data_IF_855203706614
#
_entry.id   IF_855203706614
#
_cell.length_a   1.000
_cell.length_b   1.000
_cell.length_c   1.000
_cell.angle_alpha   90.00
_cell.angle_beta   90.00
_cell.angle_gamma   90.00
#
_symmetry.space_group_name_H-M   'P 1'
#
loop_
_entity.id
_entity.type
_entity.pdbx_description
1 polymer ?
#
# COMPACT_ATOMS: atom_id res chain seq x y z
N UNK A 1 -26.11 -34.87 -16.15
CA UNK A 1 -26.08 -34.44 -14.43
C UNK A 1 -25.37 -35.42 -13.87
N UNK A 2 -25.44 -36.50 -13.79
CA UNK A 2 -24.90 -37.91 -13.05
C UNK A 2 -23.45 -37.66 -13.14
N UNK A 3 -23.35 -37.65 -14.61
CA UNK A 3 -21.72 -38.13 -15.22
C UNK A 3 -20.47 -37.23 -14.27
N UNK A 4 -21.12 -35.77 -14.33
CA UNK A 4 -20.20 -34.77 -13.94
C UNK A 4 -19.73 -34.57 -12.51
N UNK A 5 -21.02 -34.92 -11.65
CA UNK A 5 -20.78 -35.08 -10.19
C UNK A 5 -19.90 -36.23 -10.27
N UNK A 6 -19.81 -37.22 -10.63
CA UNK A 6 -19.37 -38.63 -10.40
C UNK A 6 -17.61 -38.36 -11.14
N UNK A 7 -17.42 -37.54 -11.89
CA UNK A 7 -16.02 -36.67 -12.32
C UNK A 7 -15.33 -35.93 -11.29
N UNK A 8 -16.11 -34.88 -10.84
CA UNK A 8 -15.72 -34.30 -9.41
C UNK A 8 -15.54 -34.78 -8.68
N UNK A 9 -16.34 -35.79 -7.91
CA UNK A 9 -15.65 -36.83 -7.00
C UNK A 9 -14.53 -37.76 -7.00
N UNK A 10 -14.60 -38.47 -8.33
CA UNK A 10 -13.09 -38.96 -8.67
C UNK A 10 -12.05 -38.12 -8.97
N UNK A 11 -12.16 -36.47 -9.03
CA UNK A 11 -11.17 -35.56 -9.28
C UNK A 11 -10.74 -35.34 -8.00
N UNK A 12 -11.92 -35.04 -7.26
CA UNK A 12 -11.71 -34.47 -5.32
C UNK A 12 -10.84 -35.32 -4.30
N UNK A 13 -11.11 -36.97 -5.15
CA UNK A 13 -10.69 -38.13 -4.49
C UNK A 13 -9.47 -37.99 -4.59
N UNK A 14 -8.27 -38.11 -5.82
CA UNK A 14 -6.88 -37.87 -6.60
C UNK A 14 -6.38 -36.69 -6.33
N UNK A 15 -7.22 -35.64 -5.41
CA UNK A 15 -6.48 -34.35 -5.07
C UNK A 15 -6.67 -33.77 -4.23
N UNK A 16 -6.94 -34.64 -2.36
CA UNK A 16 -7.28 -34.56 -1.23
C UNK A 16 -6.95 -33.28 -0.96
N UNK A 17 -5.65 -32.48 -1.16
CA UNK A 17 -5.06 -31.39 -0.64
C UNK A 17 -5.54 -30.23 -1.03
N UNK A 18 -5.97 -30.34 -2.17
CA UNK A 18 -7.34 -29.29 -2.92
C UNK A 18 -8.51 -29.20 -2.50
N UNK A 19 -8.86 -30.29 -2.15
CA UNK A 19 -10.27 -30.72 -1.48
C UNK A 19 -10.48 -30.17 -0.45
N UNK A 20 -9.23 -30.34 0.77
CA UNK A 20 -9.26 -29.65 1.88
C UNK A 20 -9.10 -28.08 1.93
N UNK A 21 -8.58 -27.71 1.40
CA UNK A 21 -8.02 -26.50 1.29
C UNK A 21 -9.19 -25.39 0.83
N UNK A 22 -9.94 -25.61 -0.60
CA UNK A 22 -11.56 -25.59 -1.00
C UNK A 22 -12.28 -25.75 0.29
N UNK A 23 -12.15 -27.32 0.98
CA UNK A 23 -13.34 -26.95 2.29
C UNK A 23 -13.18 -25.77 3.64
N UNK A 24 -11.85 -25.38 3.57
CA UNK A 24 -11.24 -24.75 4.46
C UNK A 24 -11.33 -23.33 4.43
N UNK A 25 -11.10 -22.83 3.28
CA UNK A 25 -11.86 -21.68 2.77
C UNK A 25 -13.32 -21.22 3.15
N UNK A 26 -14.11 -21.91 2.23
CA UNK A 26 -15.52 -21.89 2.73
C UNK A 26 -16.22 -22.16 4.03
N UNK A 27 -15.24 -23.19 4.97
CA UNK A 27 -15.39 -23.07 6.09
C UNK A 27 -15.25 -22.06 6.88
N UNK A 28 -14.04 -21.84 6.94
CA UNK A 28 -13.26 -20.21 7.78
C UNK A 28 -14.32 -18.94 7.57
N UNK A 29 -14.92 -18.69 6.25
CA UNK A 29 -15.33 -17.84 5.48
C UNK A 29 -16.96 -17.74 5.98
N UNK A 30 -17.42 -19.02 6.18
CA UNK A 30 -18.96 -19.71 7.11
C UNK A 30 -18.74 -19.00 8.21
N UNK A 31 -18.06 -19.58 9.12
CA UNK A 31 -17.96 -19.78 10.07
C UNK A 31 -17.59 -18.44 11.01
N UNK A 32 -16.64 -18.00 10.65
CA UNK A 32 -16.24 -16.63 10.61
C UNK A 32 -16.50 -15.23 10.04
N UNK A 33 -17.33 -15.33 9.12
CA UNK A 33 -16.98 -14.00 8.22
C UNK A 33 -16.57 -12.78 8.77
N UNK A 34 -16.43 -11.86 8.22
CA UNK A 34 -15.33 -10.59 8.75
C UNK A 34 -15.88 -9.95 7.00
N UNK A 35 -16.98 -8.55 7.75
CA UNK A 35 -17.24 -7.50 6.21
C UNK A 35 -16.21 -6.39 6.53
N UNK A 36 -15.84 -6.32 4.86
CA UNK A 36 -14.99 -5.25 5.07
C UNK A 36 -15.39 -3.81 5.12
N UNK A 37 -15.06 -3.14 5.97
CA UNK A 37 -15.91 -1.74 6.43
C UNK A 37 -15.19 -0.57 6.04
N UNK A 38 -15.98 0.55 5.98
CA UNK A 38 -15.11 2.11 6.01
C UNK A 38 -15.67 2.21 7.35
N UNK A 39 -14.71 3.01 7.91
CA UNK A 39 -15.21 3.45 9.21
C UNK A 39 -14.38 4.82 9.55
N UNK A 40 -14.91 5.49 10.41
CA UNK A 40 -14.74 6.60 10.60
C UNK A 40 -13.91 6.43 11.85
N UNK A 41 -12.74 7.05 11.84
CA UNK A 41 -11.27 6.81 12.62
C UNK A 41 -11.43 7.57 13.82
N UNK A 42 -12.76 8.70 14.36
CA UNK A 42 -12.84 8.84 15.84
C UNK A 42 -13.83 8.02 16.49
N UNK A 43 -14.88 7.63 15.95
CA UNK A 43 -15.73 6.68 16.61
C UNK A 43 -15.63 5.26 16.60
N UNK A 44 -14.39 4.80 15.61
CA UNK A 44 -14.24 3.07 15.06
C UNK A 44 -15.76 2.29 14.42
N UNK A 45 -16.71 3.70 14.16
CA UNK A 45 -17.86 2.93 13.65
C UNK A 45 -17.79 2.95 12.17
N UNK A 46 -18.80 2.04 11.46
CA UNK A 46 -19.01 1.81 10.48
C UNK A 46 -19.98 3.00 9.51
N UNK A 47 -19.25 3.69 8.50
CA UNK A 47 -19.86 4.69 7.34
C UNK A 47 -20.70 4.44 6.36
N UNK A 48 -21.96 4.26 6.39
CA UNK A 48 -22.43 3.80 5.57
C UNK A 48 -22.90 4.52 4.47
N UNK A 49 -22.02 5.76 4.17
CA UNK A 49 -22.27 6.75 3.38
C UNK A 49 -21.11 6.04 2.24
N UNK A 50 -20.61 5.23 2.40
CA UNK A 50 -19.21 5.00 1.73
C UNK A 50 -19.24 2.88 2.36
N UNK A 51 -19.29 2.66 0.69
CA UNK A 51 -18.81 1.51 0.23
C UNK A 51 -17.87 1.15 -0.18
N UNK A 52 -17.12 -0.46 -0.26
CA UNK A 52 -15.77 -0.53 -1.15
C UNK A 52 -16.37 -1.72 -2.08
N UNK A 53 -16.01 -1.31 -3.44
CA UNK A 53 -16.01 -1.91 -4.47
C UNK A 53 -14.76 -2.75 -4.77
N UNK A 54 -14.95 -4.09 -4.93
CA UNK A 54 -13.89 -5.01 -5.48
C UNK A 54 -13.84 -5.02 -6.77
N UNK A 55 -12.65 -4.82 -7.59
CA UNK A 55 -12.49 -5.00 -8.67
C UNK A 55 -12.93 -6.22 -9.38
N UNK A 56 -13.48 -6.38 -10.02
CA UNK A 56 -14.16 -8.08 -10.84
C UNK A 56 -12.91 -8.28 -11.55
N UNK A 57 -11.62 -8.13 -12.00
CA UNK A 57 -10.18 -7.93 -12.17
C UNK A 57 -9.82 -8.84 -11.42
N UNK A 58 -9.16 -8.12 -9.98
CA UNK A 58 -9.17 -8.26 -8.55
C UNK A 58 -9.99 -10.05 -8.19
N UNK A 59 -11.56 -10.22 -8.46
CA UNK A 59 -12.22 -11.00 -7.87
C UNK A 59 -11.90 -12.34 -8.92
N UNK A 60 -11.66 -12.02 -10.15
CA UNK A 60 -11.40 -13.26 -11.10
C UNK A 60 -9.74 -13.63 -10.29
N UNK A 61 -9.04 -12.53 -10.33
CA UNK A 61 -7.14 -12.75 -10.35
C UNK A 61 -7.35 -13.14 -8.59
N UNK A 62 -7.67 -13.53 -7.72
CA UNK A 62 -7.89 -13.51 -6.26
C UNK A 62 -7.05 -14.23 -5.48
N UNK A 63 -6.43 -15.42 -6.42
CA UNK A 63 -5.38 -16.32 -6.06
C UNK A 63 -4.21 -15.79 -6.16
N UNK A 64 -4.18 -14.81 -7.18
CA UNK A 64 -2.57 -14.47 -7.46
C UNK A 64 -2.08 -13.08 -6.98
N UNK A 65 -3.30 -12.32 -6.82
CA UNK A 65 -3.32 -10.82 -6.55
C UNK A 65 -3.81 -10.59 -4.90
N UNK A 66 -4.54 -11.56 -4.55
CA UNK A 66 -5.95 -11.11 -3.09
C UNK A 66 -4.33 -11.00 -2.24
N UNK A 67 -4.00 -11.96 -2.38
CA UNK A 67 -2.92 -12.24 -0.89
C UNK A 67 -1.60 -11.07 -0.80
N UNK A 68 -1.06 -11.13 -1.82
CA UNK A 68 -0.21 -9.65 -2.19
C UNK A 68 -1.09 -8.35 -1.73
N UNK A 69 -2.10 -8.26 -2.27
CA UNK A 69 -2.87 -6.61 -2.05
C UNK A 69 -3.22 -6.99 -0.49
N UNK A 70 -3.22 -7.76 0.28
CA UNK A 70 -4.20 -7.49 1.52
C UNK A 70 -2.53 -7.77 2.42
N UNK A 71 -1.57 -8.08 2.01
CA UNK A 71 -0.12 -7.38 2.70
C UNK A 71 0.25 -5.89 2.48
N UNK A 72 0.25 -5.95 1.45
CA UNK A 72 0.02 -3.99 1.34
C UNK A 72 -0.48 -3.15 1.86
N UNK A 73 -1.44 -3.69 2.68
CA UNK A 73 -2.47 -3.20 3.71
C UNK A 73 -2.15 -3.36 5.09
N UNK A 74 -0.99 -4.02 5.53
CA UNK A 74 -0.49 -4.23 6.40
C UNK A 74 0.27 -2.89 7.11
N UNK A 75 -0.11 -2.44 8.43
CA UNK A 75 0.82 -1.28 9.08
C UNK A 75 2.60 -1.69 9.14
N UNK A 76 2.97 -3.13 8.32
CA UNK A 76 4.15 -3.23 8.12
C UNK A 76 4.48 -4.20 7.15
N UNK A 77 4.06 -3.84 5.82
CA UNK A 77 3.74 -4.55 5.12
C UNK A 77 5.13 -5.71 4.39
N UNK A 78 6.94 -4.85 4.62
CA UNK A 78 7.22 -5.56 3.93
C UNK A 78 8.27 -6.73 5.04
N UNK A 79 7.97 -5.96 6.41
CA UNK A 79 8.04 -7.46 7.41
C UNK A 79 7.61 -8.35 7.35
N UNK A 80 6.19 -8.13 7.35
CA UNK A 80 5.15 -8.95 7.41
C UNK A 80 5.01 -10.32 5.81
N UNK A 81 5.22 -9.80 4.58
CA UNK A 81 5.73 -10.05 3.58
C UNK A 81 6.91 -11.18 3.85
N UNK A 82 7.97 -10.77 4.71
CA UNK A 82 9.56 -11.42 5.09
C UNK A 82 9.06 -12.29 5.52
N UNK A 83 8.68 -12.42 6.45
CA UNK A 83 8.01 -13.11 7.96
C UNK A 83 7.10 -13.99 6.85
N UNK A 84 5.99 -14.01 6.52
CA UNK A 84 5.57 -15.08 5.52
C UNK A 84 6.52 -16.10 4.47
N UNK A 85 7.86 -15.59 3.98
CA UNK A 85 8.59 -16.35 2.86
C UNK A 85 9.13 -17.08 4.14
N UNK A 86 9.54 -16.85 5.12
CA UNK A 86 10.51 -17.45 6.13
C UNK A 86 9.67 -18.51 6.62
N UNK A 87 8.75 -18.36 6.66
CA UNK A 87 7.45 -19.28 7.31
C UNK A 87 7.64 -20.45 6.35
N UNK A 88 7.32 -19.70 5.00
CA UNK A 88 7.38 -20.82 3.63
C UNK A 88 8.40 -21.82 3.90
N UNK A 89 9.58 -21.16 3.63
CA UNK A 89 11.14 -21.80 2.99
C UNK A 89 11.55 -22.66 4.61
N UNK A 90 11.19 -22.27 5.74
CA UNK A 90 11.11 -23.50 6.93
C UNK A 90 10.31 -24.36 6.52
N UNK A 91 8.85 -24.26 6.67
CA UNK A 91 7.88 -25.06 6.67
C UNK A 91 8.34 -26.19 5.49
N UNK A 92 8.52 -25.67 4.31
CA UNK A 92 9.47 -26.42 3.07
C UNK A 92 10.23 -27.39 3.58
N UNK A 93 11.11 -27.06 3.84
CA UNK A 93 12.59 -27.38 4.68
C UNK A 93 12.03 -28.56 5.74
N UNK A 94 11.22 -28.40 6.63
CA UNK A 94 10.06 -29.81 7.68
C UNK A 94 10.47 -30.47 6.77
N UNK A 95 8.91 -30.35 5.90
CA UNK A 95 7.71 -30.65 4.87
C UNK A 95 9.53 -32.12 3.86
N UNK A 96 10.31 -31.46 3.80
CA UNK A 96 11.24 -32.16 2.97
C UNK A 96 11.74 -32.98 3.90
N UNK A 97 12.16 -32.70 4.82
CA UNK A 97 13.10 -33.75 6.13
C UNK A 97 12.17 -34.78 5.76
N UNK A 98 10.92 -34.30 6.45
CA UNK A 98 9.96 -35.31 7.05
C UNK A 98 9.47 -36.69 6.06
N UNK A 99 9.66 -36.07 4.57
CA UNK A 99 9.26 -36.86 3.66
C UNK A 99 10.39 -38.06 2.82
N UNK A 100 11.53 -37.23 2.98
CA UNK A 100 12.46 -37.60 2.49
C UNK A 100 13.75 -38.44 2.79
N UNK A 101 13.81 -37.74 4.23
CA UNK A 101 14.71 -37.47 4.99
C UNK A 101 16.33 -36.53 5.01
N UNK A 102 17.09 -36.54 6.04
CA UNK A 102 18.14 -35.69 6.22
C UNK A 102 19.06 -35.41 4.33
N UNK A 103 18.75 -36.52 3.52
CA UNK A 103 19.47 -36.27 2.38
C UNK A 103 18.93 -35.37 1.46
N UNK A 104 17.86 -35.09 1.82
CA UNK A 104 17.03 -33.30 0.97
C UNK A 104 17.67 -32.40 0.98
N UNK A 105 18.65 -32.06 2.05
CA UNK A 105 19.31 -30.78 2.43
C UNK A 105 19.64 -30.16 0.92
N UNK A 106 20.70 -31.21 0.34
CA UNK A 106 21.00 -30.47 -1.10
C UNK A 106 19.99 -29.68 -2.35
N UNK A 107 18.67 -30.24 -1.79
CA UNK A 107 17.80 -30.16 -2.80
C UNK A 107 17.07 -28.65 -2.66
N UNK A 108 16.88 -28.71 -0.78
CA UNK A 108 16.10 -27.39 -0.35
C UNK A 108 17.17 -26.31 -0.55
N UNK A 109 18.37 -26.23 -0.19
CA UNK A 109 19.22 -25.64 -0.42
C UNK A 109 19.91 -25.07 -1.60
N UNK A 110 19.64 -25.92 -3.30
CA UNK A 110 19.19 -25.64 -4.54
C UNK A 110 18.26 -24.95 -4.67
N UNK A 111 17.06 -24.79 -3.75
CA UNK A 111 16.19 -24.05 -4.09
C UNK A 111 16.12 -22.21 -3.78
N UNK A 112 17.31 -22.22 -2.72
CA UNK A 112 17.28 -20.70 -2.16
C UNK A 112 16.88 -20.04 -3.21
N UNK A 113 18.03 -19.84 -4.44
CA UNK A 113 17.76 -18.62 -5.53
C UNK A 113 16.50 -18.47 -5.93
N UNK A 114 15.99 -20.13 -5.85
CA UNK A 114 14.41 -19.46 -6.68
C UNK A 114 13.46 -18.87 -5.42
N UNK A 115 13.54 -19.61 -4.22
CA UNK A 115 12.80 -18.95 -3.40
C UNK A 115 12.65 -17.08 -3.08
N UNK A 116 14.16 -16.89 -2.74
CA UNK A 116 14.28 -15.26 -3.24
C UNK A 116 14.21 -14.58 -4.12
N UNK A 117 13.95 -15.50 -5.95
CA UNK A 117 13.89 -14.59 -6.71
C UNK A 117 12.28 -14.67 -6.84
N UNK A 118 11.03 -15.90 -6.45
CA UNK A 118 9.90 -15.24 -6.06
C UNK A 118 9.80 -14.56 -5.20
N UNK A 119 10.63 -14.21 -4.23
CA UNK A 119 10.36 -13.40 -2.75
C UNK A 119 10.19 -11.58 -3.52
N UNK A 120 11.44 -11.43 -3.89
CA UNK A 120 11.78 -10.25 -4.29
C UNK A 120 10.83 -9.57 -5.70
N UNK A 121 10.45 -10.72 -6.51
CA UNK A 121 9.98 -10.35 -7.90
C UNK A 121 8.76 -10.09 -7.35
N UNK A 122 7.68 -10.60 -6.44
CA UNK A 122 6.38 -10.78 -5.77
C UNK A 122 6.61 -9.10 -5.28
N UNK A 123 7.44 -8.85 -3.87
CA UNK A 123 7.62 -7.53 -3.42
C UNK A 123 7.82 -6.21 -4.23
N UNK A 124 8.66 -6.50 -5.42
CA UNK A 124 8.82 -5.41 -6.08
C UNK A 124 7.42 -5.05 -7.27
N UNK A 125 6.92 -6.54 -7.42
CA UNK A 125 5.53 -6.58 -7.87
C UNK A 125 4.14 -5.69 -7.45
N UNK A 126 4.36 -5.91 -5.43
CA UNK A 126 3.33 -5.66 -5.10
C UNK A 126 4.03 -3.56 -4.79
N UNK A 127 4.91 -3.23 -4.68
CA UNK A 127 5.43 -2.12 -4.09
C UNK A 127 4.87 -1.15 -5.71
N UNK A 128 5.93 -1.66 -6.73
CA UNK A 128 6.09 -0.50 -8.12
C UNK A 128 4.81 -0.87 -8.91
N UNK A 129 3.99 -1.82 -9.68
CA UNK A 129 3.25 -2.09 -10.02
C UNK A 129 2.08 -2.22 -9.80
N UNK A 130 1.25 -1.47 -10.71
CA UNK A 130 -0.73 -1.06 -10.72
C UNK A 130 -1.30 -2.47 -10.71
N UNK A 131 -1.37 -2.95 -9.43
CA UNK A 131 -2.32 -3.96 -8.76
C UNK A 131 -3.99 -3.55 -8.91
N UNK A 132 -4.84 -4.77 -9.68
CA UNK A 132 -6.15 -4.26 -9.28
C UNK A 132 -6.74 -4.25 -8.09
N UNK A 133 -6.98 -2.90 -8.03
CA UNK A 133 -7.09 -2.54 -6.10
C UNK A 133 -8.83 -2.54 -5.92
N UNK A 134 -9.21 -2.37 -4.98
CA UNK A 134 -10.38 -2.06 -4.06
C UNK A 134 -11.07 -0.54 -4.45
N UNK A 135 -11.97 0.04 -4.68
CA UNK A 135 -12.46 1.42 -4.91
C UNK A 135 -13.24 1.83 -4.07
N UNK A 136 -12.81 2.51 -3.36
CA UNK A 136 -14.29 3.51 -2.78
C UNK A 136 -15.00 4.04 -3.24
N UNK A 137 -16.87 3.68 -2.62
CA UNK A 137 -17.76 4.39 -3.41
C UNK A 137 -18.29 5.07 -2.54
N UNK A 138 -18.27 6.74 -2.99
CA UNK A 138 -19.20 7.58 -2.21
C UNK A 138 -20.42 7.76 -2.66
N UNK A 139 -21.58 7.45 -1.57
CA UNK A 139 -23.09 7.03 -2.07
C UNK A 139 -23.26 8.82 -1.89
N UNK A 140 -22.49 9.77 -1.14
CA UNK A 140 -23.54 11.18 -1.07
C UNK A 140 -23.13 12.08 -2.14
N UNK A 141 -23.97 12.81 -2.74
CA UNK A 141 -23.66 13.81 -3.50
C UNK A 141 -23.11 14.96 -3.10
N UNK A 142 -23.20 15.49 -2.04
CA UNK A 142 -22.40 16.92 -1.36
C UNK A 142 -20.99 16.25 -0.45
N UNK A 143 -20.91 15.01 -0.36
CA UNK A 143 -19.32 14.51 0.77
C UNK A 143 -18.37 14.66 -0.69
N UNK A 144 -17.29 14.98 -0.18
CA UNK A 144 -16.25 15.00 -1.22
C UNK A 144 -14.88 14.46 -0.20
N UNK A 145 -14.31 13.49 -1.06
CA UNK A 145 -12.82 12.71 -0.72
C UNK A 145 -11.56 13.24 -1.48
N UNK A 146 -11.00 13.84 0.27
CA UNK A 146 -10.08 14.23 -0.64
C UNK A 146 -8.89 13.79 0.57
N UNK A 147 -7.22 14.02 -0.07
CA UNK A 147 -5.84 13.65 0.88
C UNK A 147 -5.61 14.68 1.19
N UNK A 148 -4.73 14.75 2.14
CA UNK A 148 -3.54 16.01 3.00
C UNK A 148 -2.43 15.53 2.45
N UNK A 149 -1.95 14.60 2.22
CA UNK A 149 -0.31 14.07 2.27
C UNK A 149 -0.04 13.15 1.43
N UNK A 150 0.55 14.03 0.24
CA UNK A 150 1.40 12.98 -1.27
C UNK A 150 2.74 13.36 -1.57
N UNK A 151 3.39 12.69 -2.42
CA UNK A 151 4.51 13.16 -2.35
C UNK A 151 4.77 12.36 -3.60
N UNK A 152 5.46 13.65 -4.70
CA UNK A 152 5.74 12.76 -6.24
C UNK A 152 7.19 13.15 -6.46
N UNK A 153 7.81 12.53 -7.67
CA UNK A 153 9.68 12.60 -7.60
C UNK A 153 10.19 13.87 -7.16
N UNK A 154 9.95 14.79 -7.28
CA UNK A 154 9.82 16.29 -6.48
C UNK A 154 10.56 16.16 -5.25
N UNK A 155 9.86 14.92 -4.36
CA UNK A 155 10.10 15.53 -3.16
C UNK A 155 11.89 13.86 -3.57
N UNK A 156 12.66 14.15 -1.94
CA UNK A 156 13.67 13.34 -1.86
C UNK A 156 13.21 11.80 -1.94
N UNK A 157 12.45 11.53 -1.83
CA UNK A 157 11.59 9.99 -1.56
C UNK A 157 10.66 9.59 -2.26
N UNK A 158 9.82 10.54 -3.53
CA UNK A 158 8.84 10.39 -4.01
C UNK A 158 9.23 9.28 -5.77
N UNK A 159 8.86 8.73 -6.14
CA UNK A 159 9.04 7.47 -6.90
C UNK A 159 8.16 7.76 -8.10
N UNK A 160 7.16 8.71 -8.39
CA UNK A 160 6.22 8.85 -9.43
C UNK A 160 6.26 10.39 -9.49
N UNK A 161 5.49 10.47 -10.76
CA UNK A 161 5.32 12.07 -11.59
C UNK A 161 3.95 12.85 -10.80
N UNK A 162 3.92 13.86 -10.85
CA UNK A 162 2.88 14.75 -10.44
C UNK A 162 1.84 14.15 -11.13
N UNK A 163 1.30 13.53 -12.28
CA UNK A 163 0.51 13.16 -13.29
C UNK A 163 -0.03 11.50 -12.69
N UNK A 164 0.94 10.89 -12.69
CA UNK A 164 0.79 9.39 -12.46
C UNK A 164 0.28 9.49 -10.50
N UNK A 165 0.58 10.91 -9.66
CA UNK A 165 -0.36 10.83 -8.38
C UNK A 165 -1.80 11.04 -8.41
N UNK A 166 -1.78 12.17 -9.78
CA UNK A 166 -3.60 12.47 -10.30
C UNK A 166 -4.00 11.07 -10.49
N UNK A 167 -3.43 10.35 -11.22
CA UNK A 167 -3.62 8.76 -11.69
C UNK A 167 -4.28 8.14 -10.75
N UNK A 168 -3.46 8.21 -9.26
CA UNK A 168 -3.48 6.95 -8.18
C UNK A 168 -4.80 8.08 -7.59
N UNK A 169 -4.63 9.01 -7.35
CA UNK A 169 -5.94 9.65 -6.37
C UNK A 169 -6.81 9.18 -7.30
N UNK A 170 -7.36 9.51 -8.19
CA UNK A 170 -8.59 9.37 -9.64
C UNK A 170 -8.87 7.71 -9.20
N UNK A 171 -8.08 6.79 -9.47
CA UNK A 171 -8.60 5.52 -9.13
C UNK A 171 -8.81 5.25 -7.36
N UNK A 172 -8.11 5.67 -6.67
CA UNK A 172 -9.20 5.88 -5.56
C UNK A 172 -9.87 6.69 -4.85
N UNK A 173 -10.77 7.19 -6.48
CA UNK A 173 -11.98 7.94 -5.56
C UNK A 173 -11.67 9.21 -4.89
N UNK A 174 -10.82 9.81 -4.76
CA UNK A 174 -10.60 10.95 -4.47
C UNK A 174 -10.84 12.26 -5.37
N UNK A 175 -11.81 13.53 -4.80
CA UNK A 175 -11.83 14.48 -6.22
C UNK A 175 -10.90 15.19 -5.69
N UNK A 176 -10.09 15.56 -4.32
CA UNK A 176 -9.20 16.80 -4.51
C UNK A 176 -7.39 16.31 -3.63
N UNK A 177 -6.82 16.33 -3.59
CA UNK A 177 -5.41 16.13 -3.21
C UNK A 177 -4.17 17.43 -2.73
N UNK A 178 -3.84 17.47 -1.79
CA UNK A 178 -2.66 18.33 -1.40
C UNK A 178 -1.16 17.48 -2.11
N UNK A 179 -1.00 18.08 -2.44
CA UNK A 179 0.49 17.74 -3.42
C UNK A 179 1.53 18.19 -2.18
N UNK A 180 2.51 17.89 -1.59
CA UNK A 180 3.21 17.99 -0.40
C UNK A 180 4.33 17.71 -0.24
N UNK A 181 5.36 18.40 -1.20
CA UNK A 181 6.65 17.41 -1.33
C UNK A 181 7.36 18.22 0.20
N UNK A 182 8.56 17.63 0.38
CA UNK A 182 9.22 18.06 1.27
C UNK A 182 10.39 19.19 1.35
N UNK A 183 9.61 20.25 2.23
CA UNK A 183 10.01 21.56 2.38
C UNK A 183 10.62 22.37 1.20
N UNK A 184 9.37 22.18 0.29
CA UNK A 184 9.80 22.90 -0.93
C UNK A 184 8.42 22.92 -1.70
N UNK A 185 7.80 24.22 -2.34
CA UNK A 185 6.14 24.34 -2.92
C UNK A 185 6.83 24.60 -4.61
N UNK A 186 8.05 24.84 -4.88
CA UNK A 186 7.79 25.63 -6.45
C UNK A 186 7.22 24.68 -7.25
N UNK A 187 7.56 23.56 -7.49
CA UNK A 187 7.56 23.06 -8.95
C UNK A 187 6.05 22.14 -8.30
N UNK A 188 5.31 22.26 -7.47
CA UNK A 188 3.89 21.84 -7.19
C UNK A 188 2.94 23.17 -7.45
N UNK A 189 3.12 24.30 -7.10
CA UNK A 189 2.60 26.07 -7.44
C UNK A 189 2.78 25.85 -9.04
N UNK A 190 3.71 25.24 -9.94
CA UNK A 190 3.78 25.67 -11.05
C UNK A 190 2.57 24.46 -11.61
N UNK A 191 2.82 23.18 -11.19
CA UNK A 191 1.68 21.82 -11.55
C UNK A 191 0.40 22.49 -11.53
N UNK A 192 -0.23 22.96 -10.06
CA UNK A 192 -1.51 23.50 -9.64
C UNK A 192 -1.91 24.83 -10.51
N UNK A 193 -0.75 25.89 -11.02
CA UNK A 193 -0.92 27.21 -12.10
C UNK A 193 -1.54 25.92 -13.51
N UNK A 194 -0.94 24.94 -14.08
CA UNK A 194 -1.18 24.14 -15.32
C UNK A 194 -2.86 23.59 -15.33
N UNK A 195 -3.05 22.98 -13.88
CA UNK A 195 -4.01 22.63 -14.24
C UNK A 195 -5.07 23.44 -14.20
N UNK A 196 -4.79 25.14 -13.17
CA UNK A 196 -5.88 26.02 -13.51
C UNK A 196 -6.12 26.55 -14.93
N UNK A 197 -4.63 26.50 -15.22
CA UNK A 197 -5.10 26.79 -16.51
C UNK A 197 -5.96 25.86 -17.81
N UNK A 198 -6.05 24.64 -17.30
CA UNK A 198 -6.69 23.99 -18.11
C UNK A 198 -5.60 23.31 -19.36
N UNK A 199 -4.65 23.37 -18.95
CA UNK A 199 -3.35 22.16 -19.50
C UNK A 199 -3.17 20.73 -18.93
N UNK A 200 -3.62 21.06 -17.79
CA UNK A 200 -4.44 19.31 -17.33
C UNK A 200 -5.54 18.89 -17.12
N UNK A 201 -5.74 17.93 -16.72
CA UNK A 201 -7.16 17.18 -16.46
C UNK A 201 -7.42 17.99 -14.76
N UNK A 202 -8.89 18.15 -15.22
CA UNK A 202 -9.20 19.32 -13.76
C UNK A 202 -10.09 18.40 -12.55
N UNK A 203 -9.60 16.64 -12.85
CA UNK A 203 -10.01 15.86 -11.95
C UNK A 203 -8.89 14.66 -11.43
N UNK A 204 -8.62 14.67 -10.12
CA UNK A 204 -9.12 15.08 -8.99
C UNK A 204 -8.25 16.55 -9.08
N UNK A 205 -8.99 17.09 -8.83
CA UNK A 205 -8.14 18.84 -8.06
C UNK A 205 -7.14 18.45 -7.34
N UNK A 206 -5.57 19.45 -8.08
CA UNK A 206 -4.59 19.22 -7.01
C UNK A 206 -4.15 20.80 -6.78
N UNK A 207 -3.43 20.49 -5.20
CA UNK A 207 -3.76 21.59 -4.14
C UNK A 207 -2.20 22.03 -3.82
N UNK A 208 -1.68 23.32 -3.64
CA UNK A 208 -0.65 23.22 -3.06
C UNK A 208 -0.08 22.83 -1.77
N UNK A 209 0.72 21.95 -1.06
CA UNK A 209 1.49 22.27 0.26
C UNK A 209 2.79 21.40 0.73
N UNK A 210 3.43 21.82 1.46
CA UNK A 210 4.67 21.35 2.05
C UNK A 210 4.53 20.28 2.92
N UNK A 211 5.63 19.17 2.50
CA UNK A 211 5.90 18.15 4.04
C UNK A 211 6.81 19.45 5.04
N UNK A 212 6.54 19.77 5.91
CA UNK A 212 7.78 20.42 6.55
C UNK A 212 8.58 19.59 7.36
N UNK A 213 9.78 19.01 7.71
CA UNK A 213 10.75 18.81 8.48
C UNK A 213 10.93 19.61 9.83
N UNK A 214 9.84 19.88 10.41
CA UNK A 214 10.54 20.31 11.76
C UNK A 214 10.86 20.11 12.59
N UNK A 215 10.13 20.11 14.00
CA UNK A 215 10.43 19.24 15.78
C UNK A 215 9.45 18.16 15.02
N UNK A 216 8.96 17.64 14.34
CA UNK A 216 8.03 17.01 13.92
C UNK A 216 7.45 17.36 12.54
N UNK A 217 7.35 16.12 11.75
CA UNK A 217 6.53 16.76 10.31
C UNK A 217 4.96 17.39 9.97
N UNK A 218 5.05 18.23 9.76
CA UNK A 218 3.88 18.91 9.45
C UNK A 218 3.37 19.05 8.32
N UNK A 219 2.36 18.99 7.91
CA UNK A 219 1.63 19.26 6.76
C UNK A 219 1.28 20.68 6.76
N UNK A 220 1.86 21.57 5.25
CA UNK A 220 1.18 22.85 5.44
C UNK A 220 0.84 23.24 4.05
N UNK A 221 -1.16 23.29 4.47
CA UNK A 221 -1.79 22.82 3.46
C UNK A 221 -2.25 24.39 2.81
N UNK A 222 -2.22 24.40 1.47
CA UNK A 222 -3.01 25.99 0.80
C UNK A 222 -1.82 27.08 0.37
N UNK A 223 -0.94 26.51 0.42
CA UNK A 223 -0.05 27.55 -0.22
C UNK A 223 -0.26 28.38 -1.13
N UNK A 224 -0.18 30.04 -1.45
CA UNK A 224 -0.41 30.37 -2.84
C UNK A 224 1.07 30.76 -3.18
N UNK A 225 2.15 30.90 -2.03
CA UNK A 225 3.45 31.36 -2.89
C UNK A 225 4.11 30.50 -2.41
N UNK A 226 5.91 30.62 -3.33
CA UNK A 226 6.26 29.77 -2.83
C UNK A 226 7.16 29.75 -1.37
N UNK A 227 7.70 28.71 -1.03
CA UNK A 227 7.92 28.56 0.45
C UNK A 227 9.06 27.58 0.64
N UNK A 228 10.30 27.94 1.11
CA UNK A 228 10.80 26.44 1.43
C UNK A 228 11.58 27.27 3.17
N UNK A 229 11.35 25.53 3.20
CA UNK A 229 11.25 25.57 4.70
C UNK A 229 12.87 24.65 5.63
N UNK A 230 13.77 24.54 4.82
CA UNK A 230 14.63 23.97 4.83
C UNK A 230 15.85 24.13 5.90
N UNK A 231 15.64 23.66 6.90
CA UNK A 231 16.62 24.32 8.19
C UNK A 231 15.77 25.17 9.17
N UNK A 232 14.62 25.83 8.77
CA UNK A 232 14.16 26.64 9.75
C UNK A 232 12.87 26.03 10.52
N UNK A 233 12.43 27.12 11.64
CA UNK A 233 12.17 26.56 12.78
C UNK A 233 10.35 26.70 12.98
N UNK A 234 9.94 25.50 13.70
CA UNK A 234 8.33 25.99 13.48
C UNK A 234 7.90 26.89 13.62
N UNK A 235 8.59 28.30 14.82
CA UNK A 235 8.24 29.06 15.01
C UNK A 235 8.04 30.50 13.41
N UNK A 236 9.24 30.63 12.68
CA UNK A 236 9.12 30.99 11.23
C UNK A 236 8.11 30.21 10.57
N UNK A 237 8.28 28.92 10.67
CA UNK A 237 7.34 28.26 9.25
C UNK A 237 5.33 28.30 9.40
N UNK A 238 5.30 28.13 10.65
CA UNK A 238 3.79 28.27 11.09
C UNK A 238 3.15 29.41 10.73
N UNK A 239 3.56 30.84 11.27
CA UNK A 239 3.12 31.81 10.99
C UNK A 239 3.14 32.19 9.53
N UNK A 240 4.41 31.95 8.84
CA UNK A 240 4.56 31.98 7.25
C UNK A 240 2.73 31.36 6.32
N UNK A 241 2.93 30.14 6.97
CA UNK A 241 1.79 29.53 6.11
C UNK A 241 0.11 30.24 6.06
N UNK A 242 0.00 30.98 7.75
CA UNK A 242 -0.95 31.49 8.38
C UNK A 242 -1.51 32.12 7.60
N UNK A 243 -0.05 33.70 7.06
CA UNK A 243 -0.17 34.83 6.06
C UNK A 243 -0.84 34.50 5.10
N UNK A 244 -0.32 33.70 4.52
CA UNK A 244 -0.71 33.06 3.13
C UNK A 244 -2.14 32.39 2.72
N UNK A 245 -2.67 32.19 4.16
CA UNK A 245 -4.30 31.83 4.51
C UNK A 245 -4.18 30.31 4.88
N UNK A 246 -3.17 29.15 4.40
CA UNK A 246 -3.00 28.31 4.77
C UNK A 246 -3.00 27.58 6.22
N UNK A 247 -3.06 26.11 6.28
CA UNK A 247 -3.28 25.67 7.83
C UNK A 247 -2.30 24.72 7.67
N UNK A 248 -1.92 24.32 9.41
CA UNK A 248 -0.94 23.41 9.28
C UNK A 248 -1.19 22.35 10.35
N UNK A 249 -1.19 21.24 9.81
CA UNK A 249 -1.52 19.69 10.59
C UNK A 249 0.09 19.08 10.81
N UNK A 250 0.16 18.94 12.24
CA UNK A 250 1.05 17.80 12.48
C UNK A 250 0.99 15.76 11.60
N UNK A 251 1.63 15.87 11.14
CA UNK A 251 1.50 14.45 10.31
C UNK A 251 2.24 13.56 11.10
N UNK A 252 1.99 12.36 10.86
CA UNK A 252 2.31 10.47 11.68
C UNK A 252 2.95 11.08 12.83
N UNK A 253 2.45 11.30 13.99
CA UNK A 253 3.31 11.64 15.07
C UNK A 253 4.19 10.74 15.84
N UNK A 254 3.98 9.39 15.57
CA UNK A 254 4.97 8.34 15.78
C UNK A 254 6.35 8.67 15.21
N UNK A 255 6.66 9.28 14.30
CA UNK A 255 7.64 10.00 13.84
C UNK A 255 8.81 10.67 14.48
N UNK A 256 7.81 11.49 15.01
CA UNK A 256 9.08 12.71 15.78
C UNK A 256 8.77 13.31 16.68
N UNK A 257 7.70 13.10 17.82
CA UNK A 257 7.51 13.14 18.96
C UNK A 257 8.28 13.69 19.98
N UNK A 258 9.09 14.80 19.47
CA UNK A 258 9.61 15.26 20.34
C UNK A 258 9.43 16.74 21.04
N UNK A 259 7.83 16.94 20.99
CA UNK A 259 7.20 17.66 21.44
C UNK A 259 6.11 17.38 21.82
N UNK A 260 5.35 17.87 23.10
CA UNK A 260 4.04 17.39 23.89
C UNK A 260 2.71 17.71 22.57
N UNK A 261 1.51 17.51 22.70
CA UNK A 261 0.24 17.78 21.88
C UNK A 261 0.54 19.06 22.19
N UNK A 262 0.31 19.56 23.66
CA UNK A 262 -0.13 21.40 23.84
C UNK A 262 1.68 21.97 23.17
N UNK A 263 2.45 21.51 23.20
CA UNK A 263 3.23 22.48 22.56
C UNK A 263 3.04 22.89 21.06
N UNK A 264 2.95 21.78 20.10
CA UNK A 264 2.61 21.94 19.08
C UNK A 264 0.79 23.19 18.78
N UNK A 265 0.29 22.80 19.92
CA UNK A 265 -1.56 23.57 19.98
C UNK A 265 -0.78 24.84 20.36
N UNK A 266 0.19 25.27 21.29
CA UNK A 266 0.82 27.06 21.62
C UNK A 266 1.35 27.55 20.24
N UNK A 267 2.44 26.46 19.73
CA UNK A 267 3.04 26.79 18.83
C UNK A 267 1.97 27.15 16.95
N UNK A 268 0.21 27.30 17.15
CA UNK A 268 -0.45 27.45 16.19
C UNK A 268 -0.96 26.61 15.20
N UNK A 269 -0.64 25.37 15.56
CA UNK A 269 -0.91 24.31 14.14
C UNK A 269 -2.38 24.09 14.24
N UNK A 270 -2.85 24.01 13.44
CA UNK A 270 -4.55 23.87 13.64
C UNK A 270 -5.21 22.45 13.35
N UNK A 271 -4.38 21.23 13.05
CA UNK A 271 -4.90 20.03 13.43
C UNK A 271 -3.81 18.85 13.79
N UNK A 272 -4.48 17.77 13.75
CA UNK A 272 -3.16 16.44 13.52
C UNK A 272 -3.80 15.60 12.41
N UNK A 273 -2.89 14.32 12.22
CA UNK A 273 -3.03 13.90 11.44
C UNK A 273 -3.40 12.30 12.73
N UNK A 274 -4.49 11.46 12.52
CA UNK A 274 -4.48 10.45 13.50
C UNK A 274 -4.84 8.96 12.48
N UNK A 275 -4.73 8.92 11.36
CA UNK A 275 -4.52 8.00 10.29
C UNK A 275 -3.68 8.38 9.09
N UNK A 276 -2.56 7.23 8.98
CA UNK A 276 -1.58 7.49 8.10
C UNK A 276 -1.35 6.14 7.53
N UNK A 277 -0.95 6.33 5.84
CA UNK A 277 -1.09 4.93 4.99
C UNK A 277 -2.02 3.53 5.76
N UNK A 278 -3.41 3.78 5.94
CA UNK A 278 -4.01 2.67 6.39
C UNK A 278 -3.97 2.41 7.79
N UNK A 279 -3.81 3.23 8.49
CA UNK A 279 -3.39 2.54 10.39
C UNK A 279 -3.37 3.52 11.17
N UNK A 280 -3.65 3.75 12.14
CA UNK A 280 -3.92 4.31 13.08
C UNK A 280 -2.16 5.32 12.89
N UNK A 281 -2.02 6.70 13.05
CA UNK A 281 -1.25 7.79 12.83
C UNK A 281 -0.13 7.54 14.48
N UNK A 282 -0.80 6.96 15.49
CA UNK A 282 -0.07 7.16 17.12
C UNK A 282 -0.61 5.27 17.58
N UNK A 283 0.22 5.11 18.89
CA UNK A 283 -0.50 3.81 19.54
C UNK A 283 -2.01 4.80 19.93
N UNK A 284 -3.00 3.64 20.55
CA UNK A 284 -4.08 4.00 20.63
C UNK A 284 -4.49 5.20 22.04
N UNK A 285 -3.82 4.88 22.71
CA UNK A 285 -3.99 5.83 23.57
C UNK A 285 -3.38 7.38 23.54
N UNK A 286 -2.47 7.30 22.82
CA UNK A 286 -2.24 8.83 22.41
C UNK A 286 -2.87 9.59 21.09
N UNK A 287 -3.87 8.16 20.40
CA UNK A 287 -4.66 8.73 19.64
C UNK A 287 -5.82 9.07 20.70
N UNK A 288 -6.48 8.75 21.28
CA UNK A 288 -7.53 9.35 22.11
C UNK A 288 -7.08 10.48 22.34
N UNK A 289 -5.66 11.11 23.19
CA UNK A 289 -5.29 11.81 23.30
C UNK A 289 -5.70 13.34 22.45
N UNK A 290 -4.89 12.75 21.19
CA UNK A 290 -5.13 13.88 20.06
C UNK A 290 -6.66 14.31 19.90
N UNK A 291 -7.50 13.39 20.05
CA UNK A 291 -8.56 13.23 19.50
C UNK A 291 -9.30 14.04 20.49
N UNK A 292 -9.03 14.12 21.85
CA UNK A 292 -9.23 15.08 22.88
C UNK A 292 -9.04 16.31 22.75
N UNK A 293 -7.74 16.72 23.03
CA UNK A 293 -7.00 17.80 22.37
C UNK A 293 -7.50 18.58 20.76
N UNK A 294 -7.90 18.61 20.05
CA UNK A 294 -8.08 18.51 18.91
C UNK A 294 -9.97 19.19 18.94
N UNK A 295 -10.60 18.20 19.81
CA UNK A 295 -12.23 18.60 20.28
C UNK A 295 -12.12 19.65 21.20
N UNK A 296 -11.26 19.93 22.39
CA UNK A 296 -11.19 21.31 23.22
C UNK A 296 -10.58 22.51 22.70
N UNK A 297 -10.10 22.56 21.47
CA UNK A 297 -9.13 23.37 20.92
C UNK A 297 -9.72 23.65 19.75
N UNK A 298 -10.68 22.98 19.48
CA UNK A 298 -11.33 22.89 17.99
C UNK A 298 -10.52 23.04 16.40
N UNK A 299 -9.89 21.84 16.90
CA UNK A 299 -8.51 21.57 15.66
C UNK A 299 -9.09 20.90 14.60
N UNK A 300 -8.82 20.89 13.61
CA UNK A 300 -9.08 19.65 12.61
C UNK A 300 -8.16 18.35 12.48
N UNK A 301 -9.01 17.36 12.52
CA UNK A 301 -7.87 15.58 12.68
C UNK A 301 -7.86 15.66 11.26
N UNK A 302 -6.30 15.23 10.48
CA UNK A 302 -6.60 14.49 9.13
C UNK A 302 -6.17 13.25 8.93
N UNK A 303 -6.33 12.52 8.01
CA UNK A 303 -6.28 11.48 7.20
C UNK A 303 -5.00 11.56 5.92
N UNK A 304 -3.73 10.96 5.94
CA UNK A 304 -2.73 10.77 5.36
C UNK A 304 -2.42 9.61 4.40
N UNK A 305 -2.94 9.73 2.91
CA UNK A 305 -2.17 8.47 2.61
C UNK A 305 -0.77 8.63 2.48
N UNK A 306 -0.22 9.65 2.40
CA UNK A 306 1.57 9.70 2.73
C UNK A 306 2.21 8.94 1.17
N UNK A 307 1.48 8.83 0.38
CA UNK A 307 2.25 7.82 -0.99
C UNK A 307 2.77 8.75 -1.58
N UNK A 308 3.89 7.86 -2.28
CA UNK A 308 5.34 7.95 -2.42
C UNK A 308 5.33 7.45 -3.61
N UNK A 309 4.57 6.80 -4.08
CA UNK A 309 4.73 6.03 -6.00
C UNK A 309 5.16 4.62 -5.33
N UNK A 310 5.17 3.88 -4.12
CA UNK A 310 5.78 2.82 -3.73
C UNK A 310 4.53 2.40 -1.92
N UNK A 311 4.44 1.22 -1.80
CA UNK A 311 4.11 0.49 -0.33
C UNK A 311 2.96 0.42 -0.74
N UNK A 312 1.83 0.72 0.68
CA UNK A 312 0.60 0.64 0.68
C UNK A 312 -0.54 0.93 -0.03
N UNK A 313 -1.35 0.12 -0.57
CA UNK A 313 -2.58 0.49 -1.21
C UNK A 313 -3.57 1.56 -0.26
N UNK A 314 -4.17 3.04 -0.64
CA UNK A 314 -4.85 3.49 -0.88
C UNK A 314 -5.88 2.67 0.55
N UNK A 315 -6.74 3.33 2.12
CA UNK A 315 -7.41 3.17 2.46
C UNK A 315 -7.76 4.26 3.49
N UNK A 316 -7.13 5.45 3.37
CA UNK A 316 -7.83 6.30 4.62
C UNK A 316 -7.59 7.59 3.29
N UNK A 317 -8.98 8.50 3.62
CA UNK A 317 -9.54 9.91 2.84
C UNK A 317 -10.24 10.40 4.38
N UNK A 318 -10.01 12.05 3.81
CA UNK A 318 -10.65 12.78 4.67
C UNK A 318 -12.04 12.93 3.54
N UNK A 319 -12.95 13.43 4.16
CA UNK A 319 -14.45 13.46 4.17
C UNK A 319 -14.98 15.10 4.74
N UNK A 320 -15.24 15.93 3.58
CA UNK A 320 -15.96 17.27 3.92
C UNK A 320 -17.69 17.19 2.96
N UNK A 321 -18.03 17.67 3.32
CA UNK A 321 -19.61 18.22 3.28
C UNK A 321 -19.33 19.29 2.38
N UNK A 322 -19.32 18.92 0.70
CA UNK A 322 -19.27 20.47 -0.07
C UNK A 322 -20.28 20.53 -1.32
N UNK A 323 -21.42 21.05 -0.84
CA UNK A 323 -22.72 20.31 -1.97
C UNK A 323 -22.36 21.57 -3.27
N UNK A 324 -22.78 20.82 -4.26
CA UNK A 324 -22.24 21.55 -5.74
C UNK A 324 -20.78 21.51 -5.85
N UNK A 325 -19.64 21.08 -5.51
CA UNK A 325 -18.65 20.72 -5.86
C UNK A 325 -18.11 20.89 -7.46
N UNK A 326 -18.90 20.16 -7.88
CA UNK A 326 -18.48 20.34 -9.97
C UNK A 326 -19.17 21.09 -9.88
N UNK A 327 -19.52 22.24 -9.73
CA UNK A 327 -19.57 23.74 -10.21
C UNK A 327 -18.63 24.43 -9.74
N UNK A 328 -18.15 24.73 -8.83
CA UNK A 328 -16.93 25.38 -7.98
C UNK A 328 -15.57 25.31 -8.95
N UNK A 329 -15.18 26.62 -9.40
CA UNK A 329 -14.07 26.79 -9.49
C UNK A 329 -12.77 25.99 -8.80
N UNK A 330 -11.67 26.19 -9.78
CA UNK A 330 -10.31 25.52 -8.92
C UNK A 330 -10.13 26.35 -7.65
N UNK A 331 -10.05 27.38 -7.43
CA UNK A 331 -9.87 28.68 -6.82
C UNK A 331 -11.26 28.53 -4.96
N UNK A 332 -12.09 28.59 -5.82
CA UNK A 332 -13.80 28.46 -4.85
C UNK A 332 -13.46 26.76 -4.22
N UNK A 333 -13.12 25.70 -4.75
CA UNK A 333 -12.50 24.28 -4.44
C UNK A 333 -11.74 24.32 -3.37
N UNK A 334 -10.73 24.96 -3.64
CA UNK A 334 -9.37 25.16 -2.38
C UNK A 334 -9.61 25.96 -1.11
N UNK A 335 -10.60 27.08 -1.37
CA UNK A 335 -11.36 27.67 -0.35
C UNK A 335 -12.41 26.93 0.36
N UNK A 336 -13.02 26.41 0.10
CA UNK A 336 -14.30 25.40 0.54
C UNK A 336 -13.74 24.68 1.34
N UNK A 337 -12.53 24.01 0.79
CA UNK A 337 -11.85 22.62 2.02
C UNK A 337 -11.02 23.17 2.90
N UNK A 338 -10.04 24.63 2.83
CA UNK A 338 -9.55 25.40 3.87
C UNK A 338 -10.58 25.94 4.65
N UNK A 339 -11.64 26.16 4.47
CA UNK A 339 -12.79 26.51 5.19
C UNK A 339 -12.94 25.86 6.28
N UNK A 340 -13.17 24.56 5.49
CA UNK A 340 -14.30 23.62 6.15
C UNK A 340 -12.65 22.70 7.41
N UNK A 341 -12.01 22.99 6.54
CA UNK A 341 -10.69 22.58 7.79
C UNK A 341 -10.37 23.49 9.28
N UNK A 342 -10.64 24.75 8.69
CA UNK A 342 -10.35 25.60 9.68
C UNK A 342 -11.15 25.87 10.83
N UNK A 343 -12.82 25.19 10.56
CA UNK A 343 -13.90 24.92 11.17
C UNK A 343 -13.49 23.75 11.43
N UNK A 344 -12.96 22.46 11.36
CA UNK A 344 -12.85 21.26 11.96
C UNK A 344 -14.30 20.52 11.45
N UNK A 345 -14.38 20.80 10.18
CA UNK A 345 -15.65 20.27 9.57
C UNK A 345 -15.54 19.11 8.86
N UNK A 346 -14.35 18.13 8.49
CA UNK A 346 -14.13 17.38 8.03
C UNK A 346 -13.99 16.02 9.35
N UNK A 347 -14.01 15.09 8.38
CA UNK A 347 -14.44 13.60 9.17
C UNK A 347 -12.67 12.55 8.61
N UNK A 348 -12.08 11.74 9.53
CA UNK A 348 -11.44 10.79 8.72
C UNK A 348 -11.82 9.67 8.87
N UNK A 349 -12.08 8.76 7.36
CA UNK A 349 -12.62 7.38 7.07
C UNK A 349 -11.01 6.51 6.88
N UNK A 350 -11.00 5.14 6.90
CA UNK A 350 -10.67 4.39 7.35
C UNK A 350 -10.68 2.96 6.43
N UNK A 351 -10.24 2.46 5.61
CA UNK A 351 -10.48 0.98 5.57
C UNK A 351 -10.10 -0.25 6.44
N UNK A 352 -11.32 -0.92 7.40
CA UNK A 352 -10.71 -1.84 8.51
C UNK A 352 -10.93 -3.52 7.58
N UNK A 353 -10.16 -4.02 7.32
CA UNK A 353 -9.68 -5.53 6.99
C UNK A 353 -9.54 -6.27 7.52
N UNK A 354 -8.37 -5.69 8.89
CA UNK A 354 -7.85 -6.90 9.75
C UNK A 354 -6.97 -5.83 11.23
N UNK A 355 -6.76 -6.94 11.98
CA UNK A 355 -6.52 -6.19 12.99
C UNK A 355 -4.34 -5.44 12.47
N UNK A 356 -3.76 -4.94 13.33
CA UNK A 356 -2.77 -4.30 12.82
C UNK A 356 -1.52 -5.13 13.92
N UNK A 357 -1.31 -6.14 13.31
CA UNK A 357 0.02 -7.10 14.61
C UNK A 357 0.91 -6.27 15.23
N UNK A 358 1.17 -6.11 16.41
CA UNK A 358 2.22 -5.63 17.03
C UNK A 358 3.71 -5.91 16.61
N UNK A 359 4.81 -5.54 16.68
CA UNK A 359 5.75 -5.23 15.87
C UNK A 359 6.44 -6.88 16.97
N UNK A 360 6.36 -6.91 17.89
CA UNK A 360 6.63 -8.12 18.91
C UNK A 360 6.65 -9.51 18.83
N UNK A 361 5.54 -9.48 18.01
CA UNK A 361 4.75 -10.64 17.54
C UNK A 361 4.82 -10.73 16.02
N UNK A 362 5.12 -9.70 15.25
CA UNK A 362 5.17 -9.88 13.83
C UNK A 362 5.55 -11.37 13.44
N UNK A 363 6.32 -12.25 14.24
CA UNK A 363 6.41 -13.41 13.63
C UNK A 363 4.79 -14.42 13.73
N UNK A 364 3.95 -14.23 14.48
CA UNK A 364 2.40 -15.11 14.19
C UNK A 364 1.86 -14.19 13.18
N UNK A 365 2.30 -13.27 12.28
CA UNK A 365 1.39 -12.71 11.52
C UNK A 365 1.09 -13.54 10.28
N UNK A 366 2.05 -14.27 9.60
CA UNK A 366 1.54 -15.12 8.61
C UNK A 366 0.21 -16.07 8.68
N UNK A 367 0.26 -16.86 9.68
CA UNK A 367 -1.33 -17.61 10.24
C UNK A 367 -2.46 -16.82 10.25
N UNK A 368 -2.07 -15.84 10.57
CA UNK A 368 -3.20 -14.66 11.65
C UNK A 368 -3.43 -14.29 10.22
N UNK A 369 -2.87 -13.64 9.21
CA UNK A 369 -2.76 -13.09 7.90
C UNK A 369 -3.87 -14.06 6.96
N UNK A 370 -3.38 -14.97 7.15
CA UNK A 370 -4.01 -15.50 5.97
C UNK A 370 -5.19 -16.06 6.37
N UNK A 371 -5.58 -16.43 7.63
CA UNK A 371 -7.19 -16.40 8.31
C UNK A 371 -7.70 -15.27 8.03
N UNK A 372 -7.13 -13.75 8.30
CA UNK A 372 -7.97 -12.81 7.98
C UNK A 372 -8.48 -12.29 6.80
N UNK A 373 -7.54 -12.86 5.63
CA UNK A 373 -7.64 -12.43 4.32
C UNK A 373 -8.09 -13.74 3.80
N UNK A 374 -9.19 -15.08 3.98
CA UNK A 374 -9.83 -16.14 3.83
C UNK A 374 -11.12 -15.72 4.38
N UNK A 375 -11.18 -14.91 5.01
CA UNK A 375 -12.47 -15.13 6.31
C UNK A 375 -13.12 -13.58 5.26
N UNK A 376 -12.36 -12.39 4.49
CA UNK A 376 -12.90 -11.37 4.00
C UNK A 376 -13.29 -11.65 2.55
N UNK A 377 -13.25 -12.87 2.44
CA UNK A 377 -13.33 -13.15 0.69
C UNK A 377 -15.08 -13.05 0.55
N UNK A 378 -15.37 -12.14 -0.16
CA UNK A 378 -16.69 -12.49 -0.84
C UNK A 378 -16.87 -14.20 -1.44
N UNK A 379 -18.19 -14.43 -1.94
CA UNK A 379 -18.75 -15.62 -3.18
C UNK A 379 -17.86 -15.50 -4.28
N UNK A 380 -18.05 -14.36 -4.69
CA UNK A 380 -17.03 -14.20 -6.40
C UNK A 380 -15.43 -14.80 -6.16
N UNK A 381 -14.94 -14.54 -5.03
CA UNK A 381 -13.73 -14.56 -4.48
C UNK A 381 -13.30 -15.99 -4.48
N UNK A 382 -14.17 -16.95 -3.17
CA UNK A 382 -14.15 -17.65 -2.86
C UNK A 382 -14.33 -18.62 -4.23
N UNK A 383 -15.03 -18.60 -5.35
CA UNK A 383 -15.30 -19.26 -6.60
C UNK A 383 -14.66 -19.17 -7.34
N UNK A 384 -13.51 -17.96 -7.39
CA UNK A 384 -12.54 -17.44 -7.93
C UNK A 384 -11.28 -18.45 -7.94
N UNK A 385 -10.88 -18.81 -6.25
CA UNK A 385 -10.44 -20.13 -5.74
C UNK A 385 -10.25 -21.11 -6.15
N UNK A 386 -11.46 -21.77 -6.10
CA UNK A 386 -12.02 -23.18 -6.30
C UNK A 386 -11.80 -23.43 -8.35
N UNK A 387 -12.20 -22.52 -8.91
CA UNK A 387 -12.20 -22.13 -10.24
C UNK A 387 -10.42 -22.48 -10.66
N UNK A 388 -9.64 -21.66 -9.99
CA UNK A 388 -8.39 -21.61 -10.35
C UNK A 388 -7.81 -23.15 -9.98
N UNK A 389 -7.93 -23.78 -8.96
CA UNK A 389 -7.48 -24.82 -8.57
C UNK A 389 -8.22 -26.02 -9.59
N UNK A 390 -9.54 -25.75 -9.93
CA UNK A 390 -9.84 -26.98 -10.72
C UNK A 390 -9.19 -26.94 -12.12
N UNK A 391 -8.76 -25.74 -12.53
CA UNK A 391 -8.32 -25.47 -13.74
C UNK A 391 -6.53 -25.84 -13.87
N UNK A 392 -6.08 -25.58 -12.81
CA UNK A 392 -4.81 -26.19 -12.54
C UNK A 392 -4.77 -27.79 -12.23
N UNK A 393 -5.25 -28.44 -12.20
CA UNK A 393 -6.13 -29.82 -11.74
C UNK A 393 -6.34 -30.72 -13.67
N UNK A 394 -7.00 -29.46 -14.44
CA UNK A 394 -7.57 -30.31 -15.15
C UNK A 394 -6.86 -30.11 -16.25
N UNK A 395 -5.50 -29.16 -16.56
CA UNK A 395 -4.09 -28.85 -17.38
C UNK A 395 -3.20 -29.88 -17.02
N UNK A 396 -3.36 -30.77 -15.85
CA UNK A 396 -2.36 -31.65 -15.39
C UNK A 396 -1.05 -30.93 -16.17
N UNK A 397 -0.88 -29.90 -15.83
CA UNK A 397 1.13 -29.13 -16.20
C UNK A 397 1.92 -29.83 -14.94
N UNK A 398 2.52 -30.52 -15.67
CA UNK A 398 3.58 -31.38 -15.05
C UNK A 398 4.62 -30.42 -15.44
N UNK A 399 5.12 -29.71 -14.15
CA UNK A 399 6.24 -28.56 -14.55
C UNK A 399 7.36 -29.65 -13.81
N UNK A 400 8.55 -30.01 -14.27
CA UNK A 400 9.80 -30.66 -13.84
C UNK A 400 10.44 -29.86 -12.98
N UNK A 401 10.37 -30.02 -11.83
CA UNK A 401 11.47 -29.09 -10.37
C UNK A 401 12.47 -28.69 -10.98
N UNK A 402 13.15 -29.58 -11.93
CA UNK A 402 14.98 -28.90 -12.28
C UNK A 402 14.20 -27.61 -12.96
N UNK A 403 13.05 -27.37 -14.16
CA UNK A 403 12.79 -25.98 -14.53
C UNK A 403 12.74 -24.95 -14.08
N UNK A 404 11.88 -25.11 -13.13
CA UNK A 404 11.43 -24.15 -12.31
C UNK A 404 12.48 -23.73 -11.50
N UNK A 405 13.69 -24.34 -10.55
CA UNK A 405 14.88 -24.15 -10.08
C UNK A 405 15.60 -23.17 -11.13
N UNK A 406 15.46 -23.61 -12.42
CA UNK A 406 16.91 -22.78 -13.27
C UNK A 406 15.84 -21.35 -13.71
N UNK A 407 15.02 -21.63 -13.71
CA UNK A 407 14.44 -20.27 -14.88
C UNK A 407 13.79 -19.43 -13.52
N UNK A 408 13.07 -19.74 -13.28
CA UNK A 408 12.57 -18.66 -12.01
C UNK A 408 13.49 -17.78 -11.63
N UNK A 409 14.51 -18.02 -11.06
CA UNK A 409 15.70 -16.57 -10.74
C UNK A 409 16.06 -15.73 -12.07
N UNK A 410 16.10 -16.29 -12.92
CA UNK A 410 16.49 -15.90 -14.18
C UNK A 410 15.43 -14.81 -14.76
N UNK A 411 14.05 -15.04 -14.64
CA UNK A 411 13.37 -14.89 -15.14
C UNK A 411 12.94 -13.26 -14.03
N UNK A 412 12.62 -13.58 -12.97
CA UNK A 412 12.55 -12.72 -11.73
C UNK A 412 13.49 -11.76 -11.75
N UNK A 413 14.74 -12.11 -11.63
CA UNK A 413 16.12 -11.26 -11.98
C UNK A 413 16.24 -10.08 -13.09
N UNK A 414 15.97 -11.45 -13.83
CA UNK A 414 15.87 -10.12 -15.32
C UNK A 414 14.68 -8.82 -15.52
N UNK A 415 13.54 -9.13 -14.28
CA UNK A 415 12.17 -8.36 -14.39
C UNK A 415 12.74 -6.88 -13.32
N UNK A 416 13.27 -7.77 -12.86
CA UNK A 416 13.98 -6.84 -10.67
C UNK A 416 15.04 -5.87 -11.51
N UNK A 417 15.71 -6.45 -12.49
CA UNK A 417 16.96 -5.74 -13.33
C UNK A 417 16.70 -5.06 -14.03
N UNK A 418 15.64 -5.08 -14.63
CA UNK A 418 15.00 -3.56 -15.64
C UNK A 418 14.02 -3.43 -15.04
N UNK A 419 13.41 -3.32 -13.89
CA UNK A 419 12.67 -2.23 -12.94
C UNK A 419 13.91 -1.33 -12.75
N UNK A 420 14.68 -1.91 -12.09
CA UNK A 420 15.94 -1.04 -11.20
C UNK A 420 16.62 -0.26 -12.46
N UNK A 421 16.64 -0.49 -13.64
CA UNK A 421 17.14 0.97 -14.66
C UNK A 421 16.11 1.77 -14.90
N UNK A 422 14.68 1.31 -15.02
CA UNK A 422 13.83 2.43 -15.25
C UNK A 422 13.94 3.22 -14.05
N UNK A 423 13.65 2.89 -12.78
CA UNK A 423 14.05 3.79 -11.63
C UNK A 423 15.18 4.96 -12.24
N UNK A 424 16.72 4.14 -12.15
CA UNK A 424 17.79 5.16 -12.59
C UNK A 424 17.57 6.14 -13.87
N UNK A 425 16.83 5.83 -14.75
CA UNK A 425 16.36 6.52 -16.06
C UNK A 425 15.22 7.85 -15.62
N UNK A 426 14.40 7.38 -14.77
CA UNK A 426 13.91 8.66 -13.53
C UNK A 426 14.52 9.71 -13.36
N UNK A 427 15.61 9.61 -12.92
CA UNK A 427 16.61 10.24 -11.96
C UNK A 427 16.83 11.93 -12.96
N UNK A 428 15.91 13.05 -12.53
CA UNK A 428 15.85 14.36 -13.22
C UNK A 428 16.49 15.02 -12.34
N UNK A 429 17.55 15.83 -12.89
CA UNK A 429 17.64 17.34 -11.72
C UNK A 429 16.70 17.75 -11.46
N UNK A 430 16.15 17.40 -10.17
CA UNK A 430 15.31 18.60 -9.35
C UNK A 430 15.51 19.27 -8.16
N UNK A 431 14.94 20.75 -7.97
CA UNK A 431 16.00 21.20 -6.90
C UNK A 431 16.33 19.99 -5.33
N UNK A 432 15.91 19.39 -5.48
CA UNK A 432 16.26 17.94 -4.21
C UNK A 432 16.67 16.77 -4.84
N UNK A 433 18.41 16.55 -4.66
CA UNK A 433 18.12 15.10 -4.71
C UNK A 433 16.94 13.87 -4.75
N UNK A 434 16.60 13.22 -5.60
CA UNK A 434 15.76 12.22 -5.24
C UNK A 434 16.94 10.64 -4.63
N UNK A 435 16.97 10.34 -3.41
CA UNK A 435 17.76 9.60 -2.97
C UNK A 435 16.82 8.19 -3.18
N UNK A 436 15.73 8.05 -3.29
CA UNK A 436 15.14 6.61 -3.30
C UNK A 436 15.09 6.17 -4.28
N UNK A 437 14.95 7.17 -5.37
CA UNK A 437 15.09 6.16 -6.70
C UNK A 437 16.32 5.94 -7.18
N UNK A 438 17.56 6.83 -6.57
CA UNK A 438 19.02 6.35 -6.83
C UNK A 438 18.95 5.14 -6.17
N UNK A 439 18.76 4.43 -5.06
CA UNK A 439 18.74 3.69 -3.91
C UNK A 439 18.01 2.17 -4.79
N UNK A 440 16.70 2.34 -4.91
CA UNK A 440 16.07 1.48 -5.46
C UNK A 440 16.18 1.01 -6.69
N UNK A 441 17.33 2.07 -7.24
CA UNK A 441 17.25 2.02 -8.59
C UNK A 441 18.46 0.66 -8.83
N UNK A 442 19.49 0.80 -7.71
CA UNK A 442 20.78 0.44 -7.60
C UNK A 442 20.75 -1.01 -7.08
N UNK A 443 20.07 -0.98 -5.97
CA UNK A 443 19.31 -2.42 -5.44
C UNK A 443 18.90 -3.44 -6.06
N UNK A 444 18.08 -2.96 -6.97
CA UNK A 444 17.20 -3.54 -7.85
C UNK A 444 18.33 -4.12 -9.09
N UNK A 445 19.12 -3.44 -9.56
CA UNK A 445 19.79 -3.44 -10.27
C UNK A 445 20.98 -4.90 -9.73
N UNK A 446 21.02 -4.53 -8.79
CA UNK A 446 21.68 -5.57 -8.11
C UNK A 446 21.47 -6.67 -7.67
N UNK A 447 20.16 -7.15 -7.09
CA UNK A 447 19.78 -8.06 -6.75
C UNK A 447 19.23 -8.85 -8.08
N UNK A 448 18.57 -8.03 -9.15
CA UNK A 448 18.42 -8.96 -10.69
C UNK A 448 19.32 -9.54 -11.16
N UNK A 449 20.68 -9.03 -10.89
CA UNK A 449 22.04 -9.53 -12.06
C UNK A 449 22.46 -10.62 -10.88
N UNK A 450 22.57 -10.83 -9.50
CA UNK A 450 22.70 -11.37 -8.77
C UNK A 450 21.48 -13.08 -8.65
N UNK A 451 20.62 -12.52 -8.81
CA UNK A 451 19.18 -13.81 -9.02
C UNK A 451 19.73 -14.53 -10.52
N UNK A 452 19.99 -13.88 -11.48
CA UNK A 452 20.55 -14.37 -12.49
C UNK A 452 21.85 -15.17 -12.78
N UNK A 453 22.71 -14.87 -12.45
CA UNK A 453 23.73 -15.17 -11.60
C UNK A 453 23.64 -16.51 -11.04
N UNK A 454 22.48 -16.27 -10.14
CA UNK A 454 22.13 -17.41 -8.79
C UNK A 454 21.22 -18.60 -9.82
N UNK A 455 20.82 -18.10 -10.84
CA UNK A 455 19.81 -19.31 -11.80
C UNK A 455 20.43 -20.10 -12.79
N UNK A 456 21.73 -19.08 -13.30
CA UNK A 456 22.71 -19.60 -14.21
C UNK A 456 23.89 -20.67 -13.26
N UNK A 457 23.67 -20.24 -12.26
CA UNK A 457 24.98 -21.75 -11.59
C UNK A 457 24.51 -22.93 -11.39
N UNK A 458 23.02 -22.43 -10.42
CA UNK A 458 21.86 -23.84 -10.37
C UNK A 458 21.69 -24.65 -11.88
N UNK A 459 21.45 -24.12 -12.81
CA UNK A 459 21.51 -24.74 -14.16
C UNK A 459 22.63 -25.65 -14.57
N UNK A 460 24.06 -24.74 -14.43
CA UNK A 460 24.98 -25.41 -14.46
C UNK A 460 25.21 -26.73 -13.51
N UNK A 461 25.08 -26.63 -12.13
CA UNK A 461 25.31 -27.36 -10.87
C UNK A 461 24.26 -28.48 -11.81
N UNK A 462 23.23 -28.59 -11.69
CA UNK A 462 22.17 -29.66 -12.29
C UNK A 462 22.64 -29.79 -13.34
N UNK A 463 22.79 -29.99 -14.50
CA UNK A 463 23.56 -30.54 -15.50
C UNK A 463 25.29 -31.20 -15.52
N UNK A 464 25.83 -30.40 -14.64
CA UNK A 464 26.88 -31.57 -14.09
C UNK A 464 26.70 -32.76 -12.82
N UNK A 465 25.95 -32.78 -12.71
CA UNK A 465 24.94 -33.53 -11.30
C UNK A 465 23.83 -34.70 -11.50
N UNK A 466 23.62 -34.87 -12.62
CA UNK A 466 21.99 -35.23 -13.68
C UNK A 466 21.38 -36.24 -12.38
N UNK A 467 22.26 -37.51 -12.18
CA UNK A 467 21.71 -38.91 -11.46
C UNK A 467 21.04 -37.97 -10.16
N UNK A 468 21.67 -37.15 -9.56
CA UNK A 468 21.54 -37.13 -7.95
C UNK A 468 20.43 -35.97 -7.69
N UNK A 469 19.50 -35.57 -8.60
CA UNK A 469 18.47 -34.44 -8.42
C UNK A 469 17.32 -35.06 -9.39
N UNK A 470 17.49 -35.99 -10.25
CA UNK A 470 16.40 -36.18 -10.90
C UNK A 470 15.01 -37.46 -9.74
N UNK A 471 15.12 -37.92 -9.32
CA UNK A 471 14.27 -38.76 -8.55
C UNK A 471 13.01 -38.01 -7.09
#
# INVERSE_FOLDING_TARGET
>A
MNNLAGLLISKCRSHPFFTVFSVLIIGINLIVPRTIQVINAVTFKPDNDFSIHINGVRELLEPIVGLPLFYLRAGQPIEEYIVLWIWIFISLGIYLIIKKGIRFYKKWLLSIPTILGLTYFILVWMIFWPLPSNKIINESESKILFNTHAHSYFSHDGLITPIEQMEWHNKNGFDAFFLTEHNYNLNTLDFVQRQKSGQLNQDPQVMAGIEFSGSNHMVLLGLTDSLITFGKKDSVVIPEVHKQGGVVGVAHWFDGQKKSIEHYIESGVNGFEIVNKNQLASPIEIHSDIINACEKNSLFLLGGADYHGYGPTCGTWNVMDIPKWKSLNHDEKTDAILSGLKKGDNQVIFYSDRQVMPFDKIWLSPPINILNHFRGLNIVQILSWIGWGILFISLNIKIKTKYLLQWIPIISGSAIFIKGRILLEKLIPVVQHNDVLLEFGELFTIIGISLIIGGVIVRYLMNLFPANLSN
#
